data_IF_546988233311
#
_entry.id   IF_546988233311
#
_cell.length_a   1.000
_cell.length_b   1.000
_cell.length_c   1.000
_cell.angle_alpha   90.00
_cell.angle_beta   90.00
_cell.angle_gamma   90.00
#
_symmetry.space_group_name_H-M   'P 1'
#
loop_
_entity.id
_entity.type
_entity.pdbx_description
1 polymer ?
#
# COMPACT_ATOMS: atom_id res chain seq x y z
N UNK A 1 38.08 15.25 -7.90
CA UNK A 1 36.70 14.91 -9.49
C UNK A 1 36.14 13.81 -8.70
N UNK A 2 34.27 14.31 -8.29
CA UNK A 2 33.27 13.53 -8.13
C UNK A 2 32.88 12.47 -8.69
N UNK A 3 32.64 11.36 -8.08
CA UNK A 3 32.39 9.63 -8.22
C UNK A 3 31.79 9.14 -8.68
N UNK A 4 30.81 10.26 -9.32
CA UNK A 4 29.05 10.03 -9.81
C UNK A 4 29.07 9.47 -11.06
N UNK A 5 27.86 8.63 -11.51
CA UNK A 5 27.83 7.92 -12.90
C UNK A 5 27.12 8.72 -13.50
N UNK A 6 27.36 9.12 -14.71
CA UNK A 6 26.54 10.02 -15.66
C UNK A 6 24.93 9.82 -15.89
N UNK A 7 24.93 8.54 -15.94
CA UNK A 7 23.20 7.98 -16.63
C UNK A 7 22.03 8.38 -15.14
N UNK A 8 22.85 8.72 -13.92
CA UNK A 8 21.86 9.11 -13.10
C UNK A 8 21.42 10.42 -12.98
N UNK A 9 22.30 11.14 -13.71
CA UNK A 9 22.01 12.98 -13.95
C UNK A 9 20.84 12.89 -15.08
N UNK A 10 20.84 12.07 -16.10
CA UNK A 10 20.62 12.56 -17.69
C UNK A 10 18.82 11.67 -17.09
N UNK A 11 18.69 11.15 -16.35
CA UNK A 11 17.41 10.62 -16.05
C UNK A 11 16.03 11.28 -15.78
N UNK A 12 15.39 11.55 -16.87
CA UNK A 12 14.31 12.45 -16.40
C UNK A 12 13.04 10.71 -16.43
N UNK A 13 12.21 11.11 -15.58
CA UNK A 13 10.95 9.75 -15.16
C UNK A 13 10.63 10.04 -16.42
N UNK A 14 10.39 9.10 -16.92
CA UNK A 14 9.32 8.87 -18.24
C UNK A 14 7.67 8.55 -17.49
N UNK A 15 6.60 9.78 -17.69
CA UNK A 15 5.63 10.01 -17.30
C UNK A 15 4.66 8.86 -17.75
N UNK A 16 3.83 7.98 -16.88
CA UNK A 16 3.15 6.81 -17.32
C UNK A 16 2.03 7.31 -18.64
N UNK A 17 1.50 6.58 -19.43
CA UNK A 17 0.80 6.67 -20.21
C UNK A 17 -0.81 6.77 -19.68
N UNK A 18 -1.43 7.77 -20.35
CA UNK A 18 -2.87 8.02 -20.03
C UNK A 18 -3.73 6.87 -19.31
N UNK A 19 -3.83 5.56 -20.36
CA UNK A 19 -4.01 3.98 -20.01
C UNK A 19 -3.54 3.52 -19.03
N UNK A 20 -1.96 3.71 -18.65
CA UNK A 20 -1.80 3.17 -17.18
C UNK A 20 -2.30 4.04 -15.83
N UNK A 21 -2.24 5.36 -16.10
CA UNK A 21 -3.29 5.88 -14.81
C UNK A 21 -4.63 5.99 -14.78
N UNK A 22 -5.46 5.38 -16.00
CA UNK A 22 -6.78 4.78 -15.60
C UNK A 22 -6.96 3.30 -15.36
N UNK A 23 -5.83 2.75 -15.52
CA UNK A 23 -5.77 1.45 -14.96
C UNK A 23 -5.43 1.49 -13.61
N UNK A 24 -4.65 2.58 -13.19
CA UNK A 24 -4.00 2.57 -11.61
C UNK A 24 -5.29 3.44 -11.04
N UNK A 25 -6.16 4.21 -11.02
CA UNK A 25 -7.02 4.46 -10.45
C UNK A 25 -8.15 3.18 -10.43
N UNK A 26 -8.59 2.21 -11.27
CA UNK A 26 -9.49 1.60 -11.23
C UNK A 26 -8.93 0.11 -10.41
N UNK A 27 -7.58 -0.64 -10.77
CA UNK A 27 -6.98 -0.91 -9.51
C UNK A 27 -6.99 -0.36 -7.67
N UNK A 28 -7.31 1.12 -7.87
CA UNK A 28 -7.09 1.84 -6.37
C UNK A 28 -8.49 1.65 -5.78
N UNK A 29 -9.61 1.81 -6.87
CA UNK A 29 -11.06 1.81 -6.41
C UNK A 29 -11.62 0.24 -6.23
N UNK A 30 -10.71 -0.60 -6.83
CA UNK A 30 -11.41 -2.08 -7.10
C UNK A 30 -10.35 -2.58 -5.61
N UNK A 31 -9.48 -2.32 -5.16
CA UNK A 31 -9.14 -2.58 -4.00
C UNK A 31 -9.71 -2.72 -2.59
N UNK A 32 -10.74 -1.36 -2.62
CA UNK A 32 -11.88 -1.07 -2.04
C UNK A 32 -12.40 -2.08 -1.35
N UNK A 33 -13.13 -2.53 -3.01
CA UNK A 33 -14.43 -3.76 -2.87
C UNK A 33 -13.72 -5.21 -2.85
N UNK A 34 -12.70 -5.22 -2.97
CA UNK A 34 -11.65 -6.90 -3.60
C UNK A 34 -10.41 -6.64 -3.11
N UNK A 35 -10.38 -6.56 -1.92
CA UNK A 35 -8.65 -6.76 -1.92
C UNK A 35 -8.24 -8.13 -1.72
N UNK A 36 -8.77 -9.18 -1.69
CA UNK A 36 -8.65 -10.32 -1.70
C UNK A 36 -7.65 -11.18 -3.22
N UNK A 37 -8.42 -10.45 -3.88
CA UNK A 37 -8.21 -10.03 -5.68
C UNK A 37 -6.34 -10.55 -6.33
N UNK A 38 -6.12 -11.08 -6.30
CA UNK A 38 -4.86 -11.07 -7.16
C UNK A 38 -5.02 -10.84 -8.46
N UNK A 39 -3.37 -10.96 -9.35
CA UNK A 39 -3.55 -10.88 -10.65
C UNK A 39 -4.43 -11.20 -11.93
N UNK A 40 -4.42 -12.60 -11.43
CA UNK A 40 -5.06 -13.36 -12.43
C UNK A 40 -6.34 -13.11 -12.39
N UNK A 41 -6.98 -12.84 -11.03
CA UNK A 41 -8.53 -11.91 -11.23
C UNK A 41 -8.53 -10.39 -11.99
N UNK A 42 -7.80 -9.84 -11.22
CA UNK A 42 -7.66 -8.70 -11.86
C UNK A 42 -7.51 -8.89 -13.36
N UNK A 43 -7.01 -9.43 -13.98
CA UNK A 43 -6.57 -9.51 -15.43
C UNK A 43 -7.99 -9.51 -16.10
N UNK A 44 -8.77 -11.06 -15.18
CA UNK A 44 -9.99 -10.94 -15.86
C UNK A 44 -10.95 -9.80 -16.01
N UNK A 45 -11.16 -9.34 -14.89
CA UNK A 45 -11.86 -8.01 -14.35
C UNK A 45 -11.36 -6.85 -15.14
N UNK A 46 -10.34 -6.90 -15.42
CA UNK A 46 -10.14 -5.54 -16.73
C UNK A 46 -10.20 -5.81 -18.05
N UNK A 47 -10.48 -7.14 -18.36
CA UNK A 47 -10.64 -7.46 -19.93
C UNK A 47 -11.82 -7.66 -19.76
N UNK A 48 -12.78 -7.71 -18.45
CA UNK A 48 -14.77 -7.15 -18.74
C UNK A 48 -14.32 -5.98 -18.97
N UNK A 49 -13.65 -5.04 -18.74
CA UNK A 49 -13.77 -3.19 -18.89
C UNK A 49 -13.32 -2.93 -20.08
N UNK A 50 -12.84 -4.03 -21.09
CA UNK A 50 -12.25 -3.80 -22.15
C UNK A 50 -10.79 -3.21 -22.25
N UNK A 51 -9.97 -3.42 -21.30
CA UNK A 51 -8.56 -3.34 -21.20
C UNK A 51 -7.85 -4.76 -21.19
N UNK A 52 -7.12 -4.62 -22.29
CA UNK A 52 -6.09 -6.09 -22.32
C UNK A 52 -4.57 -5.67 -21.65
N UNK A 53 -4.51 -6.31 -20.62
CA UNK A 53 -3.19 -6.26 -19.83
C UNK A 53 -2.61 -7.34 -20.04
N UNK A 54 -1.37 -7.17 -20.02
CA UNK A 54 -0.14 -8.56 -19.83
C UNK A 54 0.02 -8.86 -18.55
N UNK A 55 0.48 -9.93 -18.37
CA UNK A 55 0.66 -10.34 -16.99
C UNK A 55 1.90 -9.01 -16.21
N UNK A 56 3.08 -8.92 -17.23
CA UNK A 56 4.26 -8.22 -16.90
C UNK A 56 3.42 -6.42 -16.51
N UNK A 57 3.17 -6.15 -17.20
CA UNK A 57 2.33 -5.05 -17.26
C UNK A 57 1.65 -4.81 -15.83
N UNK A 58 0.69 -5.50 -15.58
CA UNK A 58 -0.45 -5.82 -14.81
C UNK A 58 0.11 -5.95 -13.32
N UNK A 59 1.90 -6.44 -13.21
CA UNK A 59 2.43 -6.61 -12.11
C UNK A 59 2.91 -5.56 -11.66
N UNK A 60 3.61 -4.58 -12.55
CA UNK A 60 3.82 -3.35 -12.30
C UNK A 60 3.03 -1.90 -11.86
N UNK A 61 2.10 -2.25 -12.30
CA UNK A 61 0.94 -1.27 -12.43
C UNK A 61 0.66 -1.64 -10.85
N UNK A 62 0.34 -2.82 -10.77
CA UNK A 62 -0.08 -3.15 -8.72
C UNK A 62 1.24 -3.24 -8.23
N UNK A 63 2.08 -3.08 -8.55
CA UNK A 63 3.59 -2.72 -7.15
C UNK A 63 3.64 -0.68 -7.25
N UNK A 64 2.61 -0.12 -8.31
CA UNK A 64 2.74 1.23 -8.30
C UNK A 64 1.66 1.78 -7.80
N UNK A 65 1.08 1.16 -7.34
CA UNK A 65 -0.35 1.37 -6.43
C UNK A 65 -0.40 0.63 -5.28
N UNK A 66 0.87 0.08 -5.26
CA UNK A 66 0.88 -0.86 -3.72
C UNK A 66 -0.12 -1.88 -3.34
N UNK A 67 -0.34 -2.39 -4.29
CA UNK A 67 -1.81 -3.78 -3.97
C UNK A 67 -0.96 -4.55 -3.94
N UNK A 68 -1.55 -4.82 -2.38
CA UNK A 68 -0.93 -6.27 -1.50
C UNK A 68 -2.19 -7.38 -1.77
N UNK A 69 -2.25 -8.04 -2.52
CA UNK A 69 -3.95 -9.05 -2.10
C UNK A 69 -3.47 -9.56 -0.82
N UNK A 70 -4.57 -9.88 0.02
CA UNK A 70 -4.92 -10.32 1.35
C UNK A 70 -5.18 -11.56 0.85
N UNK A 71 -4.17 -12.70 1.70
CA UNK A 71 -4.52 -14.07 1.50
C UNK A 71 -4.46 -14.25 2.70
N UNK A 72 -4.69 -15.77 3.39
CA UNK A 72 -4.39 -16.05 4.75
C UNK A 72 -2.88 -15.98 4.71
N UNK A 73 -2.10 -15.66 5.68
CA UNK A 73 -0.32 -15.37 6.15
C UNK A 73 -0.70 -16.37 7.22
N UNK A 74 0.78 -17.04 7.53
CA UNK A 74 0.26 -17.79 8.70
C UNK A 74 0.27 -16.81 9.80
N UNK A 75 -1.10 -17.17 10.63
CA UNK A 75 -1.35 -16.78 12.07
C UNK A 75 -0.14 -16.57 12.77
N UNK A 76 0.87 -15.47 12.78
CA UNK A 76 1.98 -14.71 13.06
C UNK A 76 1.45 -13.84 15.00
N UNK A 77 0.17 -14.18 14.94
CA UNK A 77 0.13 -13.39 16.12
C UNK A 77 -0.66 -14.65 17.58
N UNK A 78 -0.28 -15.70 16.94
CA UNK A 78 -0.16 -16.81 17.60
C UNK A 78 1.06 -17.05 18.55
N UNK A 79 1.48 -16.79 19.80
CA UNK A 79 2.42 -16.93 20.24
C UNK A 79 2.97 -18.53 19.77
N UNK A 80 4.11 -18.76 19.50
CA UNK A 80 4.81 -19.84 20.07
C UNK A 80 5.48 -20.18 21.19
N UNK A 81 5.06 -21.21 21.93
CA UNK A 81 4.66 -21.84 23.46
C UNK A 81 6.59 -21.32 23.53
N UNK A 82 7.40 -20.63 23.07
CA UNK A 82 8.52 -20.17 23.72
C UNK A 82 9.01 -18.71 23.97
N UNK A 83 8.11 -17.75 23.38
CA UNK A 83 7.58 -16.56 22.77
C UNK A 83 7.24 -15.61 23.95
N UNK A 84 7.95 -14.70 24.76
CA UNK A 84 7.77 -13.63 25.63
C UNK A 84 6.37 -12.84 25.19
N UNK A 85 5.67 -13.10 26.00
CA UNK A 85 4.19 -12.06 25.74
C UNK A 85 4.81 -10.71 26.51
N UNK A 86 4.92 -9.65 26.16
CA UNK A 86 4.96 -8.11 26.04
C UNK A 86 3.43 -8.01 26.62
N UNK A 87 3.41 -7.72 27.77
CA UNK A 87 2.13 -6.85 28.45
C UNK A 87 2.27 -5.17 27.69
N UNK A 88 0.60 -5.12 27.97
CA UNK A 88 0.26 -4.18 27.24
C UNK A 88 0.71 -3.07 28.49
N UNK A 89 1.94 -2.17 28.45
CA UNK A 89 2.44 -1.08 29.44
C UNK A 89 1.15 0.35 29.90
N UNK A 90 0.38 0.25 29.10
CA UNK A 90 -0.68 1.22 29.34
C UNK A 90 -2.02 0.89 30.42
N UNK A 91 -1.98 -0.38 30.21
CA UNK A 91 -3.09 -1.26 30.68
C UNK A 91 -4.01 -0.45 31.66
N UNK A 92 -3.09 -0.72 33.14
CA UNK A 92 -3.23 -0.40 34.44
C UNK A 92 -2.47 0.87 34.63
N UNK A 93 -2.46 1.88 33.70
CA UNK A 93 -1.76 3.36 33.91
C UNK A 93 -2.65 4.46 34.14
N UNK A 94 -2.43 4.61 35.23
CA UNK A 94 -3.82 6.32 35.45
C UNK A 94 -3.16 7.57 34.95
N UNK A 95 -3.74 8.10 33.95
CA UNK A 95 -3.34 9.21 33.26
C UNK A 95 -3.89 10.30 33.63
N UNK A 96 -3.03 10.70 35.02
CA UNK A 96 -3.45 12.04 35.76
C UNK A 96 -2.90 13.37 35.37
N UNK A 97 -1.93 13.70 34.39
CA UNK A 97 -1.32 14.54 33.97
C UNK A 97 -1.00 15.14 32.42
N UNK A 98 -1.39 15.95 31.69
CA UNK A 98 -0.92 16.40 30.41
C UNK A 98 0.67 15.97 30.10
N UNK A 99 0.83 15.21 28.83
CA UNK A 99 2.18 15.27 28.31
C UNK A 99 2.87 13.59 28.83
N UNK A 100 1.43 12.76 29.28
CA UNK A 100 1.61 11.22 30.07
C UNK A 100 1.73 10.19 29.08
N UNK A 101 0.74 10.59 28.28
CA UNK A 101 0.95 9.49 27.14
C UNK A 101 0.06 10.41 25.55
N UNK A 102 0.70 9.75 24.85
CA UNK A 102 0.34 10.55 23.40
C UNK A 102 0.01 9.31 22.49
N UNK A 103 -1.16 9.52 22.09
CA UNK A 103 -1.76 8.95 21.08
C UNK A 103 -1.93 9.35 19.75
N UNK A 104 -1.43 9.07 18.54
CA UNK A 104 -1.48 9.29 17.35
C UNK A 104 -2.18 8.19 16.26
N UNK A 105 -3.17 8.95 15.64
CA UNK A 105 -3.89 8.52 14.58
C UNK A 105 -3.71 8.68 13.09
N UNK A 106 -2.99 7.85 12.06
CA UNK A 106 -2.71 7.96 10.51
C UNK A 106 -4.05 7.72 10.17
N UNK A 107 -4.45 8.59 9.41
CA UNK A 107 -5.60 8.32 8.33
C UNK A 107 -4.91 8.60 6.93
N UNK A 108 -5.33 7.70 5.68
CA UNK A 108 -5.37 8.20 4.23
C UNK A 108 -6.28 9.14 3.75
N UNK A 109 -6.79 10.10 3.21
CA UNK A 109 -7.43 10.25 2.53
C UNK A 109 -7.50 10.37 0.98
N UNK A 110 -8.32 9.69 0.46
CA UNK A 110 -8.40 9.59 -1.09
C UNK A 110 -8.54 11.23 -1.89
N UNK A 111 -7.71 11.91 -2.42
CA UNK A 111 -7.79 13.07 -3.09
C UNK A 111 -7.84 13.00 -4.68
N UNK A 112 -8.18 14.00 -5.53
CA UNK A 112 -8.17 13.89 -7.35
C UNK A 112 -6.72 13.89 -7.67
N UNK A 113 -5.59 14.62 -6.92
CA UNK A 113 -4.36 14.18 -7.37
C UNK A 113 -3.45 14.03 -5.79
N UNK A 114 -3.39 12.38 -5.57
CA UNK A 114 -2.31 12.03 -4.98
C UNK A 114 -3.23 11.92 -3.43
N UNK A 115 -2.81 11.58 -1.93
CA UNK A 115 -3.52 11.19 -1.27
C UNK A 115 -2.93 12.15 -0.03
N UNK A 116 -3.95 12.58 1.00
CA UNK A 116 -3.76 13.51 1.92
C UNK A 116 -4.03 12.42 3.27
N UNK A 117 -2.72 12.86 3.96
CA UNK A 117 -2.25 12.08 5.57
C UNK A 117 -2.86 12.78 6.35
N UNK A 118 -3.83 12.51 7.46
CA UNK A 118 -4.48 13.12 8.03
C UNK A 118 -3.59 12.44 9.71
N UNK A 119 -2.78 13.42 10.63
CA UNK A 119 -2.65 12.90 11.90
C UNK A 119 -2.97 13.52 12.43
N UNK A 120 -3.98 12.54 13.55
CA UNK A 120 -4.76 13.03 15.08
C UNK A 120 -4.01 12.80 16.53
#
# INVERSE_FOLDING_TARGET
MLGLHRSGLYYTPSTESAENLEIMRFLDEQYLKTPFYGYRKLKVWLETLGYSVGKKRLKRLMKLVRWETIYRRRNTSKANEGHFEYPYLLRDLEIERKNKVWEIDITYIPMRKGVYVSVR
#
